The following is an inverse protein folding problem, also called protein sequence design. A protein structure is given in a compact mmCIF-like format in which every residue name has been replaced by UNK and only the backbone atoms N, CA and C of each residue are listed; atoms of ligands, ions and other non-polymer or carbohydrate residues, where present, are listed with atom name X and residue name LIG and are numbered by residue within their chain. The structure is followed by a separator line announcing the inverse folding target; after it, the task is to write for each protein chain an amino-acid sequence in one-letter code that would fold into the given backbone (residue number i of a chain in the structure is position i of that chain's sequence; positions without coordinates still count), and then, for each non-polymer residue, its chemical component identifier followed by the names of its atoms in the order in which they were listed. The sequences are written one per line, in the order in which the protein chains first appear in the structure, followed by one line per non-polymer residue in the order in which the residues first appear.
data_IF_832684919970
#
_entry.id   IF_832684919970
#
_cell.length_a   1.000
_cell.length_b   1.000
_cell.length_c   1.000
_cell.angle_alpha   90.00
_cell.angle_beta   90.00
_cell.angle_gamma   90.00
#
_symmetry.space_group_name_H-M   'P 1'
#
loop_
_entity.id
_entity.type
_entity.pdbx_description
1 polymer ?
2 polymer ?
3 non-polymer ?
4 water ?
#
# COMPACT_ATOMS: atom_id res chain seq x y z
N UNK A 5 2.81 21.28 5.44
CA UNK A 5 1.90 20.09 5.61
C UNK A 5 0.46 20.45 5.24
N UNK A 6 -0.06 19.85 4.17
CA UNK A 6 -1.42 20.16 3.69
C UNK A 6 -2.46 19.22 4.29
N UNK A 7 -3.72 19.65 4.24
CA UNK A 7 -4.80 18.82 4.73
C UNK A 7 -4.93 17.55 3.87
N UNK A 8 -4.62 17.64 2.58
CA UNK A 8 -4.66 16.50 1.68
C UNK A 8 -3.60 15.46 2.06
N UNK A 9 -2.39 15.91 2.38
CA UNK A 9 -1.32 15.00 2.85
C UNK A 9 -1.73 14.31 4.14
N UNK A 10 -2.34 15.08 5.05
CA UNK A 10 -2.85 14.53 6.28
C UNK A 10 -3.95 13.50 5.98
N UNK A 11 -4.87 13.84 5.10
CA UNK A 11 -5.92 12.91 4.67
C UNK A 11 -5.35 11.59 4.09
N UNK A 12 -4.29 11.72 3.31
CA UNK A 12 -3.60 10.55 2.77
C UNK A 12 -2.98 9.69 3.86
N UNK A 13 -2.35 10.30 4.88
CA UNK A 13 -1.78 9.55 6.01
C UNK A 13 -2.90 8.81 6.74
N UNK A 14 -3.99 9.53 6.99
CA UNK A 14 -5.16 8.96 7.63
C UNK A 14 -5.72 7.76 6.90
N UNK A 15 -5.90 7.90 5.58
CA UNK A 15 -6.39 6.81 4.72
C UNK A 15 -5.49 5.58 4.86
N UNK A 16 -4.18 5.78 4.71
CA UNK A 16 -3.21 4.69 4.86
C UNK A 16 -3.30 4.04 6.25
N UNK A 17 -3.29 4.86 7.30
CA UNK A 17 -3.37 4.37 8.67
C UNK A 17 -4.63 3.53 8.88
N UNK A 18 -5.75 4.01 8.34
CA UNK A 18 -7.03 3.32 8.51
C UNK A 18 -7.15 2.02 7.70
N UNK A 19 -6.29 1.82 6.71
CA UNK A 19 -6.22 0.52 6.04
C UNK A 19 -5.67 -0.54 6.96
N UNK A 20 -4.77 -0.15 7.86
CA UNK A 20 -4.21 -1.07 8.85
C UNK A 20 -5.09 -1.13 10.10
N UNK A 21 -5.55 0.04 10.55
CA UNK A 21 -6.33 0.15 11.78
C UNK A 21 -7.78 -0.27 11.52
N UNK A 22 -7.97 -1.58 11.30
CA UNK A 22 -9.27 -2.15 10.87
C UNK A 22 -10.41 -1.85 11.84
N UNK A 23 -10.14 -1.96 13.14
CA UNK A 23 -11.19 -1.67 14.15
C UNK A 23 -11.32 -0.19 14.51
N UNK A 24 -10.48 0.66 13.93
CA UNK A 24 -10.63 2.11 14.07
C UNK A 24 -10.33 2.67 15.46
N UNK A 25 -9.55 1.95 16.26
CA UNK A 25 -9.28 2.36 17.65
C UNK A 25 -8.06 3.26 17.83
N UNK A 26 -7.36 3.54 16.73
CA UNK A 26 -6.21 4.43 16.76
C UNK A 26 -4.88 3.76 17.04
N UNK A 27 -4.86 2.44 17.17
CA UNK A 27 -3.59 1.70 17.28
C UNK A 27 -3.57 0.56 16.26
N UNK A 28 -2.40 0.29 15.70
CA UNK A 28 -2.22 -0.86 14.85
C UNK A 28 -1.57 -1.99 15.66
N UNK A 29 -2.28 -3.11 15.74
CA UNK A 29 -1.80 -4.31 16.41
C UNK A 29 -1.07 -5.27 15.46
N UNK A 30 -0.43 -6.31 16.01
CA UNK A 30 0.17 -7.37 15.19
C UNK A 30 -0.91 -8.09 14.38
N UNK A 31 -2.06 -8.31 15.01
CA UNK A 31 -3.23 -8.87 14.32
C UNK A 31 -3.61 -8.05 13.08
N UNK A 32 -3.68 -6.73 13.23
CA UNK A 32 -4.07 -5.84 12.13
C UNK A 32 -2.99 -5.75 11.03
N UNK A 33 -1.75 -5.57 11.44
CA UNK A 33 -0.63 -5.53 10.51
C UNK A 33 -0.58 -6.81 9.67
N UNK A 34 -0.67 -7.95 10.35
CA UNK A 34 -0.72 -9.29 9.72
C UNK A 34 -1.87 -9.46 8.74
N UNK A 35 -3.03 -8.91 9.09
CA UNK A 35 -4.19 -8.96 8.21
C UNK A 35 -3.93 -8.30 6.86
N UNK A 36 -3.34 -7.11 6.89
CA UNK A 36 -2.98 -6.40 5.67
C UNK A 36 -1.94 -7.19 4.88
N UNK A 37 -0.89 -7.65 5.55
CA UNK A 37 0.18 -8.38 4.85
C UNK A 37 -0.29 -9.70 4.25
N UNK A 38 -1.19 -10.40 4.94
CA UNK A 38 -1.82 -11.61 4.38
C UNK A 38 -2.63 -11.32 3.13
N UNK A 39 -3.37 -10.22 3.16
CA UNK A 39 -4.20 -9.86 2.01
C UNK A 39 -3.34 -9.60 0.77
N UNK A 40 -2.10 -9.17 0.99
CA UNK A 40 -1.12 -8.95 -0.09
C UNK A 40 -0.21 -10.15 -0.37
N UNK A 41 -0.60 -11.33 0.12
CA UNK A 41 0.07 -12.58 -0.25
C UNK A 41 1.22 -13.03 0.63
N UNK A 42 1.53 -12.26 1.67
CA UNK A 42 2.65 -12.59 2.57
C UNK A 42 2.15 -13.28 3.84
N UNK A 43 3.07 -13.93 4.54
CA UNK A 43 2.71 -14.75 5.70
C UNK A 43 3.68 -14.58 6.85
N UNK A 44 3.77 -13.35 7.39
CA UNK A 44 4.69 -13.12 8.49
C UNK A 44 4.21 -13.78 9.78
N UNK A 45 5.16 -14.25 10.58
CA UNK A 45 4.84 -14.79 11.90
C UNK A 45 4.45 -13.69 12.88
N UNK A 46 3.83 -14.09 13.98
CA UNK A 46 3.49 -13.14 15.05
C UNK A 46 4.75 -12.44 15.57
N UNK A 47 5.84 -13.20 15.77
CA UNK A 47 7.09 -12.59 16.26
C UNK A 47 7.70 -11.59 15.24
N UNK A 48 7.67 -11.95 13.96
CA UNK A 48 8.13 -11.04 12.90
C UNK A 48 7.33 -9.73 12.87
N UNK A 49 6.01 -9.84 12.97
CA UNK A 49 5.12 -8.67 13.10
C UNK A 49 5.49 -7.83 14.32
N UNK A 50 5.73 -8.48 15.46
CA UNK A 50 6.15 -7.72 16.64
C UNK A 50 7.47 -6.99 16.42
N UNK A 51 8.42 -7.64 15.75
CA UNK A 51 9.70 -7.01 15.45
C UNK A 51 9.50 -5.76 14.58
N UNK A 52 8.59 -5.84 13.62
CA UNK A 52 8.23 -4.68 12.78
C UNK A 52 7.73 -3.53 13.62
N UNK A 53 6.80 -3.82 14.52
CA UNK A 53 6.27 -2.82 15.43
C UNK A 53 7.36 -2.23 16.32
N UNK A 54 8.15 -3.10 16.94
CA UNK A 54 9.19 -2.64 17.87
C UNK A 54 10.12 -1.61 17.27
N UNK A 55 10.39 -1.72 15.96
CA UNK A 55 11.29 -0.74 15.28
C UNK A 55 10.82 0.70 15.43
N UNK A 56 9.52 0.90 15.45
CA UNK A 56 8.94 2.24 15.50
C UNK A 56 8.11 2.54 16.77
N UNK A 57 8.04 1.57 17.69
CA UNK A 57 7.24 1.69 18.91
C UNK A 57 7.96 2.57 19.94
N UNK A 58 7.95 3.87 19.69
CA UNK A 58 8.70 4.83 20.50
C UNK A 58 8.22 4.91 21.94
N UNK A 59 6.92 4.70 22.19
CA UNK A 59 6.40 4.77 23.57
C UNK A 59 6.37 3.42 24.28
N UNK A 60 6.80 2.36 23.59
CA UNK A 60 6.94 1.04 24.17
C UNK A 60 5.69 0.28 24.59
N UNK A 61 4.52 0.71 24.13
CA UNK A 61 3.29 0.03 24.50
C UNK A 61 2.94 -1.19 23.62
N UNK A 62 3.81 -1.53 22.68
CA UNK A 62 3.64 -2.73 21.86
C UNK A 62 2.79 -2.64 20.61
N UNK A 63 2.17 -1.47 20.36
CA UNK A 63 1.40 -1.24 19.14
C UNK A 63 1.80 0.10 18.50
N UNK A 64 1.38 0.29 17.25
CA UNK A 64 1.71 1.47 16.43
C UNK A 64 0.59 2.49 16.49
N UNK A 65 0.89 3.68 16.99
CA UNK A 65 -0.04 4.79 16.94
C UNK A 65 0.24 5.69 15.73
N UNK A 66 -0.55 6.75 15.56
CA UNK A 66 -0.42 7.55 14.37
C UNK A 66 0.98 8.11 14.09
N UNK A 67 1.62 8.81 15.05
CA UNK A 67 2.96 9.31 14.75
C UNK A 67 4.00 8.21 14.51
N UNK A 68 3.88 7.07 15.20
CA UNK A 68 4.79 5.92 14.98
C UNK A 68 4.61 5.32 13.57
N UNK A 69 3.38 5.36 13.07
CA UNK A 69 3.07 4.98 11.69
C UNK A 69 3.68 5.94 10.68
N UNK A 70 3.59 7.24 10.96
CA UNK A 70 4.26 8.24 10.14
C UNK A 70 5.75 7.98 10.05
N UNK A 71 6.37 7.61 11.17
CA UNK A 71 7.78 7.26 11.22
C UNK A 71 8.11 6.04 10.36
N UNK A 72 7.27 5.02 10.44
CA UNK A 72 7.40 3.81 9.63
C UNK A 72 7.34 4.18 8.15
N UNK A 73 6.38 5.01 7.78
CA UNK A 73 6.27 5.45 6.38
C UNK A 73 7.48 6.29 5.97
N UNK A 74 7.96 7.13 6.88
CA UNK A 74 9.15 7.97 6.62
C UNK A 74 10.38 7.14 6.34
N UNK A 75 10.61 6.14 7.17
CA UNK A 75 11.72 5.22 6.98
C UNK A 75 11.48 4.30 5.81
N UNK A 76 10.52 3.40 6.02
CA UNK A 76 10.36 2.17 5.23
C UNK A 76 9.71 2.46 3.89
N UNK A 77 9.58 3.74 3.58
CA UNK A 77 9.30 4.19 2.23
C UNK A 77 10.22 5.31 1.82
N UNK A 78 10.59 5.29 0.55
CA UNK A 78 11.76 5.99 0.03
C UNK A 78 13.00 5.45 0.73
N UNK A 79 13.07 4.12 0.77
CA UNK A 79 14.31 3.42 0.99
C UNK A 79 15.12 3.74 -0.27
N UNK A 80 14.82 3.06 -1.39
CA UNK A 80 15.25 3.49 -2.74
C UNK A 80 14.73 2.55 -3.84
N UNK A 81 13.44 2.21 -3.76
CA UNK A 81 12.80 1.14 -4.56
C UNK A 81 13.53 0.74 -5.85
N UNK A 82 14.12 -0.45 -5.83
CA UNK A 82 14.83 -1.01 -6.98
C UNK A 82 13.86 -1.61 -7.98
N UNK A 83 14.41 -2.05 -9.11
CA UNK A 83 13.62 -2.69 -10.17
C UNK A 83 12.83 -3.88 -9.66
N UNK A 84 13.52 -4.79 -8.99
CA UNK A 84 12.94 -6.06 -8.56
C UNK A 84 11.75 -5.85 -7.62
N UNK A 85 11.91 -4.98 -6.63
CA UNK A 85 10.83 -4.73 -5.66
C UNK A 85 9.65 -3.94 -6.24
N UNK A 86 9.91 -3.09 -7.24
CA UNK A 86 8.81 -2.45 -7.99
C UNK A 86 8.02 -3.52 -8.75
N UNK A 87 8.73 -4.50 -9.29
CA UNK A 87 8.09 -5.62 -9.98
C UNK A 87 7.25 -6.45 -9.00
N UNK A 88 7.73 -6.61 -7.77
CA UNK A 88 6.98 -7.30 -6.72
C UNK A 88 5.63 -6.64 -6.48
N UNK A 89 5.64 -5.31 -6.41
CA UNK A 89 4.42 -4.53 -6.19
C UNK A 89 3.49 -4.66 -7.38
N UNK A 90 4.04 -4.56 -8.58
CA UNK A 90 3.25 -4.75 -9.80
C UNK A 90 2.54 -6.11 -9.78
N UNK A 91 3.30 -7.15 -9.46
CA UNK A 91 2.79 -8.52 -9.32
C UNK A 91 1.60 -8.65 -8.35
N UNK A 92 1.56 -7.81 -7.32
CA UNK A 92 0.44 -7.78 -6.38
C UNK A 92 -0.83 -7.30 -7.09
N UNK A 93 -0.68 -6.31 -7.96
CA UNK A 93 -1.80 -5.71 -8.70
C UNK A 93 -2.22 -6.58 -9.89
N UNK A 94 -1.23 -7.17 -10.55
CA UNK A 94 -1.46 -8.07 -11.68
C UNK A 94 -1.77 -9.46 -11.13
N UNK A 95 -2.94 -9.59 -10.53
CA UNK A 95 -3.35 -10.82 -9.87
C UNK A 95 -3.08 -12.07 -10.70
N UNK A 96 -3.59 -12.11 -11.94
CA UNK A 96 -3.43 -13.33 -12.75
C UNK A 96 -2.04 -13.45 -13.36
N UNK A 97 -1.26 -12.37 -13.32
CA UNK A 97 0.13 -12.40 -13.74
C UNK A 97 0.32 -12.49 -15.24
N UNK A 98 -0.64 -11.97 -16.00
CA UNK A 98 -0.54 -11.92 -17.46
C UNK A 98 0.19 -10.69 -18.00
N UNK A 99 0.69 -9.84 -17.09
CA UNK A 99 1.48 -8.66 -17.47
C UNK A 99 0.69 -7.37 -17.63
N UNK A 100 -0.61 -7.45 -17.37
CA UNK A 100 -1.54 -6.34 -17.58
C UNK A 100 -2.51 -6.24 -16.41
N UNK A 101 -2.46 -5.13 -15.69
CA UNK A 101 -3.44 -4.87 -14.64
C UNK A 101 -4.74 -4.43 -15.28
N UNK A 102 -5.78 -5.25 -15.12
CA UNK A 102 -7.12 -4.87 -15.53
C UNK A 102 -7.81 -4.05 -14.44
N UNK A 103 -8.85 -3.33 -14.84
CA UNK A 103 -9.70 -2.62 -13.88
C UNK A 103 -10.19 -3.55 -12.78
N UNK A 104 -10.61 -4.76 -13.14
CA UNK A 104 -11.13 -5.73 -12.16
C UNK A 104 -10.08 -6.17 -11.11
N UNK A 105 -8.86 -6.39 -11.57
CA UNK A 105 -7.73 -6.74 -10.70
C UNK A 105 -7.33 -5.58 -9.79
N UNK A 106 -7.37 -4.38 -10.33
CA UNK A 106 -7.08 -3.19 -9.54
C UNK A 106 -8.12 -3.08 -8.43
N UNK A 107 -9.40 -3.19 -8.81
CA UNK A 107 -10.52 -3.20 -7.87
C UNK A 107 -10.34 -4.22 -6.75
N UNK A 108 -9.86 -5.41 -7.12
CA UNK A 108 -9.70 -6.53 -6.19
C UNK A 108 -8.65 -6.29 -5.09
N UNK A 109 -7.46 -5.81 -5.47
CA UNK A 109 -6.42 -5.52 -4.48
C UNK A 109 -6.86 -4.39 -3.55
N UNK A 110 -7.44 -3.35 -4.13
CA UNK A 110 -7.90 -2.20 -3.35
C UNK A 110 -8.95 -2.63 -2.33
N UNK A 111 -9.89 -3.46 -2.77
CA UNK A 111 -10.91 -4.00 -1.87
C UNK A 111 -10.31 -4.91 -0.80
N UNK A 112 -9.39 -5.78 -1.21
CA UNK A 112 -8.68 -6.65 -0.27
C UNK A 112 -7.95 -5.83 0.79
N UNK A 113 -7.31 -4.75 0.35
CA UNK A 113 -6.62 -3.81 1.26
C UNK A 113 -7.53 -3.16 2.29
N UNK A 114 -8.79 -2.96 1.94
CA UNK A 114 -9.74 -2.25 2.80
C UNK A 114 -10.24 -0.93 2.23
N UNK A 115 -9.80 -0.59 1.01
CA UNK A 115 -10.30 0.59 0.31
C UNK A 115 -11.70 0.29 -0.20
N UNK A 116 -12.52 1.33 -0.25
CA UNK A 116 -13.90 1.21 -0.72
C UNK A 116 -14.11 2.26 -1.80
N UNK A 117 -14.40 1.79 -3.01
CA UNK A 117 -14.60 2.69 -4.14
C UNK A 117 -15.39 2.03 -5.27
N UNK A 118 -16.07 2.87 -6.03
CA UNK A 118 -16.93 2.41 -7.11
C UNK A 118 -16.08 1.98 -8.29
N UNK A 119 -16.65 1.10 -9.10
CA UNK A 119 -16.02 0.67 -10.34
C UNK A 119 -15.67 1.88 -11.21
N UNK A 120 -16.46 2.94 -11.07
CA UNK A 120 -16.21 4.22 -11.72
C UNK A 120 -14.83 4.77 -11.36
N UNK A 121 -14.53 4.79 -10.06
CA UNK A 121 -13.24 5.30 -9.55
C UNK A 121 -12.05 4.45 -10.02
N UNK A 122 -12.28 3.15 -10.17
CA UNK A 122 -11.26 2.22 -10.63
C UNK A 122 -10.96 2.46 -12.11
N UNK A 123 -12.03 2.54 -12.91
CA UNK A 123 -11.91 2.85 -14.34
C UNK A 123 -11.12 4.14 -14.57
N UNK A 124 -11.42 5.15 -13.76
CA UNK A 124 -10.73 6.45 -13.83
C UNK A 124 -9.23 6.27 -13.64
N UNK A 125 -8.85 5.56 -12.58
CA UNK A 125 -7.45 5.28 -12.29
C UNK A 125 -6.76 4.57 -13.44
N UNK A 126 -7.41 3.54 -13.97
CA UNK A 126 -6.88 2.78 -15.12
C UNK A 126 -6.64 3.69 -16.31
N UNK A 127 -7.68 4.43 -16.70
CA UNK A 127 -7.61 5.33 -17.86
C UNK A 127 -6.51 6.39 -17.71
N UNK A 128 -6.28 6.81 -16.47
CA UNK A 128 -5.23 7.77 -16.14
C UNK A 128 -3.83 7.23 -16.47
N UNK A 129 -3.61 5.96 -16.14
CA UNK A 129 -2.31 5.31 -16.33
C UNK A 129 -2.13 4.66 -17.72
N UNK A 130 -3.23 4.50 -18.45
CA UNK A 130 -3.21 3.74 -19.71
C UNK A 130 -2.71 4.62 -20.87
N UNK A 131 -1.39 4.71 -20.98
CA UNK A 131 -0.73 5.52 -22.01
C UNK A 131 -0.98 4.97 -23.43
N UNK A 132 -0.89 3.66 -23.60
CA UNK A 132 -0.96 3.06 -24.94
C UNK A 132 -2.36 2.70 -25.44
N UNK A 133 -3.36 2.81 -24.57
CA UNK A 133 -4.77 2.81 -24.98
C UNK A 133 -5.53 1.49 -25.03
N UNK A 134 -4.95 0.42 -24.49
CA UNK A 134 -5.58 -0.91 -24.52
C UNK A 134 -6.56 -1.15 -23.36
N UNK A 135 -6.80 -0.12 -22.54
CA UNK A 135 -7.72 -0.24 -21.40
C UNK A 135 -7.19 -0.97 -20.18
N UNK A 136 -5.89 -1.26 -20.16
CA UNK A 136 -5.24 -1.97 -19.06
C UNK A 136 -3.95 -1.25 -18.71
N UNK A 137 -3.33 -1.64 -17.59
CA UNK A 137 -2.04 -1.07 -17.20
C UNK A 137 -0.92 -2.10 -17.20
N UNK A 138 0.04 -1.94 -18.10
CA UNK A 138 1.22 -2.82 -18.13
C UNK A 138 2.32 -2.29 -17.20
N UNK A 139 3.46 -2.98 -17.16
CA UNK A 139 4.51 -2.65 -16.20
C UNK A 139 5.05 -1.24 -16.41
N UNK A 140 5.40 -0.93 -17.66
CA UNK A 140 5.96 0.38 -18.00
C UNK A 140 5.01 1.49 -17.56
N UNK A 141 3.73 1.35 -17.90
CA UNK A 141 2.71 2.34 -17.53
C UNK A 141 2.60 2.53 -16.01
N UNK A 142 2.64 1.41 -15.30
CA UNK A 142 2.59 1.35 -13.83
C UNK A 142 3.74 2.16 -13.21
N UNK A 143 4.94 1.87 -13.69
CA UNK A 143 6.14 2.60 -13.26
C UNK A 143 6.02 4.09 -13.56
N UNK A 144 5.54 4.43 -14.76
CA UNK A 144 5.41 5.83 -15.16
C UNK A 144 4.39 6.62 -14.31
N UNK A 145 3.30 5.95 -13.92
CA UNK A 145 2.23 6.56 -13.11
C UNK A 145 2.73 7.03 -11.74
N UNK A 146 3.66 6.29 -11.17
CA UNK A 146 4.20 6.60 -9.85
C UNK A 146 5.13 7.83 -9.83
N UNK A 147 5.58 8.27 -11.00
CA UNK A 147 6.39 9.51 -11.12
C UNK A 147 5.54 10.77 -11.27
N UNK A 148 4.27 10.61 -11.62
CA UNK A 148 3.36 11.75 -11.76
C UNK A 148 2.92 12.26 -10.39
N UNK A 149 2.40 13.49 -10.34
CA UNK A 149 1.98 14.12 -9.07
C UNK A 149 1.14 13.18 -8.21
N UNK B 1 -6.95 13.20 -5.87
CA UNK B 1 -5.67 12.82 -5.19
C UNK B 1 -4.94 11.70 -5.95
N UNK B 2 -3.96 11.09 -5.29
CA UNK B 2 -3.14 10.04 -5.88
C UNK B 2 -3.58 8.69 -5.31
N UNK B 3 -4.71 8.18 -5.80
CA UNK B 3 -5.23 6.90 -5.32
C UNK B 3 -4.19 5.80 -5.53
N UNK B 4 -3.70 5.66 -6.76
CA UNK B 4 -2.77 4.57 -7.04
C UNK B 4 -1.43 4.73 -6.30
N UNK B 5 -0.93 5.96 -6.18
CA UNK B 5 0.34 6.17 -5.49
C UNK B 5 0.24 5.79 -4.02
N UNK B 6 -0.86 6.17 -3.37
CA UNK B 6 -1.09 5.80 -1.98
C UNK B 6 -1.13 4.28 -1.81
N UNK B 7 -1.91 3.60 -2.64
CA UNK B 7 -1.99 2.14 -2.56
C UNK B 7 -0.67 1.47 -2.91
N UNK B 8 -0.02 1.94 -3.97
CA UNK B 8 1.34 1.48 -4.28
C UNK B 8 2.25 1.59 -3.06
N UNK B 9 2.16 2.74 -2.37
CA UNK B 9 2.98 3.01 -1.18
C UNK B 9 2.77 1.94 -0.10
N UNK B 10 1.51 1.57 0.12
CA UNK B 10 1.17 0.55 1.11
C UNK B 10 1.69 -0.83 0.72
N UNK B 11 1.57 -1.17 -0.56
CA UNK B 11 2.12 -2.41 -1.06
C UNK B 11 3.65 -2.40 -0.95
N UNK B 12 4.29 -1.29 -1.31
CA UNK B 12 5.75 -1.25 -1.23
C UNK B 12 6.21 -1.31 0.24
N UNK B 13 5.49 -0.64 1.15
CA UNK B 13 5.80 -0.70 2.58
C UNK B 13 5.79 -2.15 3.07
N UNK B 14 4.70 -2.85 2.78
CA UNK B 14 4.51 -4.23 3.23
C UNK B 14 5.60 -5.15 2.71
N UNK B 15 5.92 -5.02 1.43
CA UNK B 15 7.05 -5.71 0.84
C UNK B 15 8.34 -5.37 1.60
N UNK B 16 8.55 -4.10 1.94
CA UNK B 16 9.78 -3.68 2.65
C UNK B 16 9.87 -4.23 4.07
N UNK B 17 8.72 -4.33 4.74
CA UNK B 17 8.66 -4.80 6.14
C UNK B 17 9.04 -6.27 6.30
N UNK B 18 8.63 -7.09 5.34
CA UNK B 18 9.06 -8.47 5.32
C UNK B 18 10.48 -8.47 4.77
N UNK B 19 11.42 -8.10 5.64
CA UNK B 19 12.81 -7.91 5.25
C UNK B 19 13.49 -9.26 5.22
X LIG C 1 -6.71 -1.09 15.81
X LIG D 1 3.38 2.53 20.42
X LIG E 1 -3.71 -9.27 -15.18
X LIG F 1 -2.17 0.19 -21.45
#
# INVERSE_FOLDING_TARGET
MADQLTEEQIAEFKEAFSLFDKDGDGTITTKELGTVMRSLGQNPTEAELQDMINEVDADGNGTIDFPEFLTMMARKMKDTDSEEEIREAFRVFDKDGNGYISAAELRHVMTNLGEKLTDEEVDEMIREADIDGDGQVNYEEFVQMMTAKL
RRRWKLDFSIVSLCNHLTR
CA CA
CA CA
CA CA
CA CA
#
